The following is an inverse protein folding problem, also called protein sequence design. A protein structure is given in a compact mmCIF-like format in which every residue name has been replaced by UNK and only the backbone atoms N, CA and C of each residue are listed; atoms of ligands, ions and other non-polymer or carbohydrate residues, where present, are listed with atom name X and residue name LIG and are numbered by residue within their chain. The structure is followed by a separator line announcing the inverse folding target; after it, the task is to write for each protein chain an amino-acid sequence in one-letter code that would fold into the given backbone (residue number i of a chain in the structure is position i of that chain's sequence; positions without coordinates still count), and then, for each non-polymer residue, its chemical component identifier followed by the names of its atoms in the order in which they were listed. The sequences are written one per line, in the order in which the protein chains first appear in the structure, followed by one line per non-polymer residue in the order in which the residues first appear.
data_IF_544244198083
#
_entry.id   IF_544244198083
#
_cell.length_a   1.000
_cell.length_b   1.000
_cell.length_c   1.000
_cell.angle_alpha   90.00
_cell.angle_beta   90.00
_cell.angle_gamma   90.00
#
_symmetry.space_group_name_H-M   'P 1'
#
loop_
_entity.id
_entity.type
_entity.pdbx_description
1 polymer ?
#
# COMPACT_ATOMS: atom_id res chain seq x y z
N UNK A 1 -5.83 -86.60 27.48
CA UNK A 1 -7.00 -86.84 28.23
C UNK A 1 -6.65 -87.18 29.54
N UNK A 2 -7.85 -86.42 30.54
CA UNK A 2 -7.53 -86.22 31.59
C UNK A 2 -6.69 -84.73 32.37
N UNK A 3 -7.29 -84.46 33.65
CA UNK A 3 -9.05 -84.16 34.01
C UNK A 3 -8.69 -82.81 34.50
N UNK A 4 -9.99 -83.21 34.93
CA UNK A 4 -10.34 -81.27 35.81
C UNK A 4 -10.26 -81.90 37.16
N UNK A 5 -10.25 -80.66 38.27
CA UNK A 5 -10.60 -80.64 39.44
C UNK A 5 -10.28 -78.89 39.85
N UNK A 6 -11.18 -79.10 40.97
CA UNK A 6 -12.57 -77.66 41.10
C UNK A 6 -11.85 -77.39 42.33
N UNK A 7 -12.34 -76.07 42.84
CA UNK A 7 -12.41 -75.58 44.12
C UNK A 7 -12.11 -75.20 45.21
N UNK A 8 -12.40 -73.75 45.20
CA UNK A 8 -12.60 -72.84 46.81
C UNK A 8 -10.97 -72.88 47.17
N UNK A 9 -10.50 -70.99 47.02
CA UNK A 9 -10.77 -70.39 48.14
C UNK A 9 -9.53 -69.44 48.34
N UNK A 10 -10.16 -68.14 48.81
CA UNK A 10 -9.45 -66.80 49.32
C UNK A 10 -7.87 -67.12 49.78
N UNK A 11 -6.96 -66.40 49.24
CA UNK A 11 -6.02 -65.58 50.17
C UNK A 11 -5.32 -64.35 49.65
N UNK A 12 -4.91 -63.59 50.22
CA UNK A 12 -4.83 -62.07 49.94
C UNK A 12 -3.25 -62.09 48.89
N UNK A 13 -3.56 -60.87 47.98
CA UNK A 13 -2.38 -60.14 47.72
C UNK A 13 -1.73 -59.30 46.71
N UNK A 14 -2.17 -58.23 46.49
CA UNK A 14 -1.12 -57.08 45.61
C UNK A 14 -1.38 -57.14 44.13
N UNK A 15 -1.77 -56.21 43.52
CA UNK A 15 -2.19 -55.78 42.00
C UNK A 15 -2.52 -54.47 41.80
N UNK A 16 -1.68 -53.22 41.57
CA UNK A 16 -1.24 -51.82 41.13
C UNK A 16 -2.36 -51.46 40.22
N UNK A 17 -3.50 -50.97 40.36
CA UNK A 17 -3.63 -49.42 39.51
C UNK A 17 -4.01 -48.02 39.97
N UNK A 18 -3.07 -47.18 40.12
CA UNK A 18 -3.64 -45.63 39.76
C UNK A 18 -4.62 -45.37 39.01
N UNK A 19 -5.82 -44.52 39.61
CA UNK A 19 -6.68 -43.26 38.64
C UNK A 19 -6.32 -42.27 39.86
N UNK A 20 -5.67 -40.63 39.24
CA UNK A 20 -6.44 -39.39 39.51
C UNK A 20 -6.75 -39.00 38.60
N UNK A 21 -8.30 -38.71 38.97
CA UNK A 21 -8.98 -37.44 38.45
C UNK A 21 -8.84 -36.14 38.63
N UNK A 22 -8.28 -35.63 37.47
CA UNK A 22 -8.40 -33.74 37.39
C UNK A 22 -9.10 -33.30 36.90
N UNK A 23 -10.42 -32.60 37.55
CA UNK A 23 -11.55 -31.55 36.58
C UNK A 23 -11.73 -30.32 37.30
N UNK A 24 -11.11 -29.31 36.20
CA UNK A 24 -11.41 -28.04 36.99
C UNK A 24 -10.56 -26.54 36.55
N UNK A 25 -10.73 -26.12 35.30
CA UNK A 25 -9.86 -24.65 35.09
C UNK A 25 -10.21 -24.76 33.42
N UNK A 26 -11.24 -23.71 33.37
CA UNK A 26 -11.16 -23.17 31.94
C UNK A 26 -12.63 -22.56 31.60
N UNK A 27 -12.88 -22.35 32.67
CA UNK A 27 -14.34 -21.57 32.44
C UNK A 27 -13.93 -19.89 32.60
N UNK A 28 -12.72 -19.47 33.65
CA UNK A 28 -12.72 -18.29 33.95
C UNK A 28 -11.58 -17.14 33.05
N UNK A 29 -10.60 -17.88 32.53
CA UNK A 29 -9.50 -17.18 31.62
C UNK A 29 -9.94 -16.66 30.27
N UNK A 30 -10.77 -17.11 29.83
CA UNK A 30 -11.55 -16.85 28.77
C UNK A 30 -12.43 -15.86 28.65
N UNK A 31 -13.13 -15.67 29.58
CA UNK A 31 -13.96 -14.08 30.13
C UNK A 31 -13.07 -13.19 30.19
N UNK A 32 -11.77 -13.48 31.00
CA UNK A 32 -11.00 -12.41 31.03
C UNK A 32 -10.75 -11.75 29.72
N UNK A 33 -10.44 -12.50 28.99
CA UNK A 33 -9.55 -12.42 27.77
C UNK A 33 -10.29 -11.40 26.68
N UNK A 34 -12.05 -11.82 26.63
CA UNK A 34 -12.65 -11.19 26.31
C UNK A 34 -13.36 -9.91 26.52
N UNK A 35 -13.07 -9.96 27.77
CA UNK A 35 -13.15 -8.33 28.23
C UNK A 35 -11.85 -7.11 27.93
N UNK A 36 -10.82 -7.81 28.25
CA UNK A 36 -9.97 -7.23 28.04
C UNK A 36 -9.88 -6.30 26.03
N UNK A 37 -10.39 -7.54 25.10
CA UNK A 37 -10.62 -7.46 23.66
C UNK A 37 -11.76 -6.02 23.50
N UNK A 38 -12.43 -6.34 24.52
CA UNK A 38 -13.95 -5.23 24.45
C UNK A 38 -12.93 -3.93 25.18
N UNK A 39 -12.71 -4.14 26.04
CA UNK A 39 -11.74 -2.73 26.31
C UNK A 39 -10.96 -1.97 25.60
N UNK A 40 -10.07 -3.26 25.27
CA UNK A 40 -8.82 -2.25 23.90
C UNK A 40 -9.85 -1.57 22.80
N UNK A 41 -10.82 -2.36 22.25
CA UNK A 41 -11.84 -2.15 21.23
C UNK A 41 -12.57 -0.66 21.45
N UNK A 42 -13.14 -0.29 22.79
CA UNK A 42 -14.14 0.27 23.32
C UNK A 42 -12.65 1.62 23.55
N UNK A 43 -11.35 1.28 23.81
CA UNK A 43 -10.70 2.15 24.05
C UNK A 43 -10.59 3.14 22.67
N UNK A 44 -10.30 2.73 21.41
CA UNK A 44 -10.11 2.59 20.08
C UNK A 44 -11.43 3.51 19.94
N UNK A 45 -12.60 3.32 19.55
CA UNK A 45 -13.47 4.01 19.99
C UNK A 45 -13.85 5.26 20.22
N UNK A 46 -13.24 5.69 21.54
CA UNK A 46 -13.67 6.30 22.69
C UNK A 46 -12.69 7.28 21.58
N UNK A 47 -11.41 7.19 21.48
CA UNK A 47 -10.27 8.25 20.57
C UNK A 47 -10.89 8.35 19.26
N UNK A 48 -11.71 7.52 18.28
CA UNK A 48 -12.23 8.21 17.55
C UNK A 48 -13.54 9.59 17.58
N UNK A 49 -14.01 8.84 18.40
CA UNK A 49 -15.58 9.94 19.03
C UNK A 49 -14.58 11.42 19.43
N UNK A 50 -14.03 10.99 20.35
CA UNK A 50 -13.26 12.35 20.96
C UNK A 50 -12.28 13.38 19.97
N UNK A 51 -12.28 12.55 18.95
CA UNK A 51 -11.36 13.29 17.65
C UNK A 51 -12.46 13.90 16.81
N UNK A 52 -13.66 13.24 16.67
CA UNK A 52 -14.84 13.54 15.94
C UNK A 52 -15.37 14.83 16.53
N UNK A 53 -15.62 15.04 17.68
CA UNK A 53 -16.34 16.03 18.58
C UNK A 53 -15.30 17.15 18.69
N UNK A 54 -14.04 17.11 18.83
CA UNK A 54 -12.90 18.44 18.73
C UNK A 54 -13.18 19.03 17.43
N UNK A 55 -13.61 18.38 16.07
CA UNK A 55 -13.99 18.92 15.07
C UNK A 55 -15.30 19.21 15.38
N UNK A 56 -16.02 19.73 16.48
CA UNK A 56 -17.20 20.19 16.07
C UNK A 56 -17.43 21.75 16.79
N UNK A 57 -16.48 22.71 16.90
CA UNK A 57 -16.31 24.04 16.64
C UNK A 57 -15.86 24.46 15.77
N UNK A 58 -17.15 24.70 15.11
CA UNK A 58 -17.23 25.67 14.06
C UNK A 58 -18.28 26.60 14.69
N UNK A 59 -18.25 28.17 14.66
CA UNK A 59 -18.83 29.36 15.31
C UNK A 59 -18.59 30.44 15.08
N UNK A 60 -17.94 30.69 13.77
CA UNK A 60 -18.26 32.57 13.63
C UNK A 60 -19.33 32.85 13.06
N UNK A 61 -20.25 33.67 13.70
CA UNK A 61 -21.12 34.36 13.42
C UNK A 61 -20.84 35.36 12.54
N UNK A 62 -22.09 35.56 11.26
CA UNK A 62 -21.51 36.89 10.42
C UNK A 62 -23.13 36.91 9.96
N UNK A 63 -24.08 37.22 10.43
CA UNK A 63 -24.91 38.46 9.69
C UNK A 63 -24.47 39.74 9.51
N UNK A 64 -24.89 40.53 8.40
CA UNK A 64 -26.31 40.69 7.38
C UNK A 64 -25.86 41.69 6.61
N UNK A 65 -27.06 41.54 5.41
CA UNK A 65 -27.72 42.21 4.57
C UNK A 65 -26.91 43.44 3.65
N UNK A 66 -27.62 43.52 2.20
CA UNK A 66 -26.78 44.38 1.28
C UNK A 66 -27.63 43.72 -0.02
N UNK A 67 -29.22 44.56 -0.08
CA UNK A 67 -29.57 44.13 -1.55
C UNK A 67 -29.30 44.98 -2.25
N UNK A 68 -28.72 44.94 -3.88
CA UNK A 68 -29.79 45.68 -5.66
C UNK A 68 -29.41 45.13 -6.25
N UNK A 69 -30.20 44.90 -7.25
CA UNK A 69 -30.40 45.16 -8.24
C UNK A 69 -30.00 44.46 -9.72
N UNK A 70 -30.43 43.60 -10.48
CA UNK A 70 -30.03 44.36 -12.36
C UNK A 70 -29.21 43.97 -12.59
N UNK A 71 -28.99 43.14 -13.84
CA UNK A 71 -28.73 43.63 -15.16
C UNK A 71 -28.73 42.43 -16.24
N UNK A 72 -29.79 41.65 -16.81
CA UNK A 72 -29.78 40.74 -17.59
C UNK A 72 -29.02 41.48 -18.70
N UNK A 73 -27.93 40.53 -19.50
CA UNK A 73 -27.87 41.10 -20.84
C UNK A 73 -27.58 39.25 -21.52
N UNK A 74 -28.92 39.42 -22.84
CA UNK A 74 -28.87 38.68 -23.67
C UNK A 74 -27.26 38.60 -24.69
N UNK A 75 -26.95 37.61 -24.69
CA UNK A 75 -25.83 37.78 -25.98
C UNK A 75 -26.43 36.82 -27.02
N UNK A 76 -26.87 36.96 -27.83
CA UNK A 76 -27.49 36.11 -29.25
C UNK A 76 -25.99 34.70 -29.91
N UNK A 77 -27.09 33.65 -30.10
CA UNK A 77 -26.34 32.96 -30.68
C UNK A 77 -26.00 33.72 -32.34
N UNK A 78 -24.84 33.19 -32.76
CA UNK A 78 -23.99 33.40 -34.03
C UNK A 78 -22.93 32.62 -34.62
N UNK A 79 -23.60 31.57 -35.14
CA UNK A 79 -22.31 30.58 -36.00
C UNK A 79 -21.15 30.23 -35.82
N UNK A 80 -20.61 29.10 -36.08
CA UNK A 80 -18.81 28.61 -36.27
C UNK A 80 -18.16 28.80 -37.32
N UNK A 81 -17.63 29.98 -37.88
CA UNK A 81 -16.75 30.32 -38.96
C UNK A 81 -15.69 31.25 -38.35
N UNK A 82 -14.23 30.94 -37.92
CA UNK A 82 -12.72 31.00 -38.03
C UNK A 82 -12.25 30.26 -36.89
N UNK A 83 -11.73 29.04 -38.19
CA UNK A 83 -10.00 29.03 -37.87
C UNK A 83 -9.25 29.41 -37.45
N UNK A 84 -8.83 29.72 -36.13
CA UNK A 84 -7.24 30.44 -35.80
C UNK A 84 -6.47 29.40 -35.82
N UNK A 85 -5.29 29.24 -36.62
CA UNK A 85 -4.58 28.34 -36.72
C UNK A 85 -3.07 29.35 -35.80
N UNK A 86 -3.57 29.43 -34.18
CA UNK A 86 -2.51 29.67 -33.14
C UNK A 86 -2.38 29.66 -32.14
N UNK A 87 -3.58 28.48 -31.43
CA UNK A 87 -3.35 28.03 -30.24
C UNK A 87 -2.70 26.64 -29.71
N UNK A 88 -1.49 26.34 -30.61
CA UNK A 88 -0.53 26.27 -30.06
C UNK A 88 -0.13 26.09 -28.75
N UNK A 89 -0.45 25.03 -27.68
CA UNK A 89 -0.11 25.05 -26.67
C UNK A 89 0.94 24.85 -26.37
N UNK A 90 1.86 26.17 -26.28
CA UNK A 90 3.22 25.89 -25.69
C UNK A 90 3.09 25.08 -24.48
N UNK A 91 4.35 24.24 -24.99
CA UNK A 91 4.77 23.28 -23.76
C UNK A 91 5.24 24.02 -22.77
N UNK A 92 5.52 24.35 -21.41
CA UNK A 92 6.02 24.85 -20.20
C UNK A 92 7.04 24.39 -20.83
N UNK A 93 8.31 25.79 -20.52
CA UNK A 93 9.87 25.92 -21.11
C UNK A 93 10.39 25.22 -20.06
N UNK A 94 9.64 24.43 -19.11
CA UNK A 94 10.81 23.57 -18.53
C UNK A 94 10.48 22.01 -19.04
N UNK A 95 9.91 22.00 -19.39
CA UNK A 95 9.31 20.59 -20.62
C UNK A 95 10.94 20.60 -21.75
N UNK A 96 11.00 21.29 -22.13
CA UNK A 96 12.02 21.37 -22.87
C UNK A 96 13.81 20.65 -22.69
N UNK A 97 13.66 21.17 -21.41
CA UNK A 97 15.19 20.73 -20.49
C UNK A 97 15.10 19.69 -19.81
N UNK A 98 13.81 18.76 -19.73
CA UNK A 98 13.55 17.95 -18.98
C UNK A 98 14.54 16.09 -19.82
N UNK A 99 15.53 16.03 -19.59
CA UNK A 99 15.94 14.09 -19.87
C UNK A 99 15.10 13.68 -20.05
N UNK A 100 14.45 13.29 -18.55
CA UNK A 100 13.07 12.25 -19.12
C UNK A 100 11.93 12.36 -18.97
N UNK A 101 11.38 12.63 -20.22
CA UNK A 101 9.77 12.64 -19.98
C UNK A 101 8.38 11.57 -18.96
N UNK A 102 8.70 10.35 -20.13
CA UNK A 102 8.66 8.96 -19.48
C UNK A 102 8.13 9.02 -17.94
N UNK A 103 7.08 8.76 -17.31
CA UNK A 103 6.95 8.04 -16.11
C UNK A 103 6.28 6.98 -15.81
N UNK A 104 6.82 6.51 -15.19
CA UNK A 104 6.13 4.87 -14.71
C UNK A 104 5.79 4.89 -13.57
N UNK A 105 4.15 4.43 -13.07
CA UNK A 105 3.42 4.59 -11.83
C UNK A 105 3.16 3.04 -11.64
N UNK A 106 4.02 2.41 -10.56
CA UNK A 106 3.74 1.19 -9.89
C UNK A 106 2.84 1.46 -8.64
N UNK A 107 1.36 0.75 -8.75
CA UNK A 107 1.07 0.91 -7.27
C UNK A 107 1.42 0.20 -6.27
N UNK A 108 1.04 0.15 -5.01
CA UNK A 108 1.22 -0.94 -3.79
C UNK A 108 0.19 -1.99 -3.44
N UNK A 109 0.36 -2.60 -2.49
CA UNK A 109 -0.64 -4.00 -2.90
C UNK A 109 -2.24 -3.43 -2.62
N UNK A 110 -2.68 -4.88 -2.97
CA UNK A 110 -4.17 -4.53 -3.58
C UNK A 110 -4.77 -3.40 -4.17
N UNK A 111 -3.77 -2.60 -4.65
CA UNK A 111 -4.27 -1.42 -5.74
C UNK A 111 -4.04 -1.60 -6.89
N UNK A 112 -4.57 -0.90 -8.09
CA UNK A 112 -3.90 -0.84 -9.71
C UNK A 112 -3.82 -0.05 -10.25
N UNK A 113 -3.43 0.73 -11.23
CA UNK A 113 -3.24 1.42 -11.94
C UNK A 113 -4.06 2.53 -11.63
N UNK A 114 -5.60 2.31 -11.67
CA UNK A 114 -6.73 2.72 -11.44
C UNK A 114 -6.65 3.95 -10.44
N UNK A 115 -5.70 3.69 -9.48
CA UNK A 115 -5.42 4.67 -8.18
C UNK A 115 -4.80 5.69 -8.95
N UNK A 116 -3.84 5.81 -9.77
CA UNK A 116 -3.60 7.27 -10.32
C UNK A 116 -4.30 8.30 -11.10
N UNK A 117 -5.16 7.73 -11.00
CA UNK A 117 -5.92 8.38 -12.56
C UNK A 117 -6.09 10.03 -12.21
N UNK A 118 -5.92 10.75 -10.90
CA UNK A 118 -5.55 11.89 -10.71
C UNK A 118 -3.79 12.84 -10.95
N UNK A 119 -3.05 11.80 -10.69
CA UNK A 119 -1.62 11.81 -11.07
C UNK A 119 -1.27 11.54 -12.64
N UNK A 120 -1.75 10.91 -13.30
CA UNK A 120 -2.19 10.74 -14.60
C UNK A 120 -2.16 11.77 -15.02
N UNK A 121 -3.86 11.90 -15.25
CA UNK A 121 -3.87 13.71 -15.60
C UNK A 121 -3.23 14.77 -15.55
N UNK A 122 -2.98 15.17 -14.16
CA UNK A 122 -1.75 16.20 -14.06
C UNK A 122 -0.46 16.10 -14.04
N UNK A 123 0.27 15.00 -14.60
CA UNK A 123 0.95 14.84 -15.39
C UNK A 123 1.09 14.86 -17.08
N UNK A 124 -0.05 14.49 -17.36
CA UNK A 124 -0.67 15.00 -18.80
C UNK A 124 -0.43 16.23 -19.37
N UNK A 125 -1.29 16.72 -18.20
CA UNK A 125 -1.60 18.29 -18.46
C UNK A 125 -0.03 19.12 -18.51
N UNK A 126 0.79 18.23 -17.63
CA UNK A 126 1.97 18.91 -17.57
C UNK A 126 3.56 18.84 -18.75
N UNK A 127 2.68 18.01 -19.68
CA UNK A 127 3.21 17.29 -20.55
C UNK A 127 4.46 16.43 -20.38
N UNK A 128 4.08 15.58 -19.47
CA UNK A 128 4.98 14.05 -19.02
C UNK A 128 3.99 13.16 -19.80
N UNK A 129 4.91 12.17 -19.74
CA UNK A 129 4.69 11.04 -20.49
C UNK A 129 4.40 9.63 -19.50
N UNK A 130 2.98 9.82 -18.68
CA UNK A 130 2.99 8.81 -17.54
C UNK A 130 2.12 7.53 -17.99
N UNK A 131 2.47 6.31 -17.47
CA UNK A 131 2.24 4.96 -17.98
C UNK A 131 1.88 4.58 -16.62
N UNK A 132 0.90 4.26 -16.14
CA UNK A 132 0.48 3.10 -14.85
C UNK A 132 -0.09 1.84 -15.36
N UNK A 133 1.20 1.16 -14.54
CA UNK A 133 0.78 -0.14 -14.73
C UNK A 133 -0.36 -0.90 -13.45
N UNK A 134 -0.80 -2.20 -13.99
CA UNK A 134 -1.29 -3.21 -13.10
C UNK A 134 0.02 -4.06 -13.10
N UNK A 135 0.01 -4.85 -11.97
CA UNK A 135 0.79 -6.14 -11.51
C UNK A 135 0.30 -6.94 -11.85
N UNK A 136 1.19 -8.26 -11.57
CA UNK A 136 0.21 -9.17 -11.81
C UNK A 136 -0.67 -9.34 -10.70
N UNK A 137 -2.54 -10.27 -11.27
CA UNK A 137 -3.08 -10.22 -10.10
C UNK A 137 -3.52 -9.12 -9.93
N UNK A 138 -3.58 -7.96 -10.29
CA UNK A 138 -3.46 -6.43 -9.57
C UNK A 138 -4.43 -6.09 -10.64
N UNK A 139 -5.49 -4.88 -10.36
CA UNK A 139 -5.96 -3.91 -10.97
C UNK A 139 -7.09 -4.97 -11.91
N UNK A 140 -6.82 -4.65 -13.33
CA UNK A 140 -7.71 -5.23 -14.10
C UNK A 140 -6.44 -6.82 -14.76
N UNK A 141 -5.97 -7.23 -14.21
CA UNK A 141 -4.92 -8.31 -14.50
C UNK A 141 -6.01 -9.52 -13.75
N UNK A 142 -5.66 -10.49 -14.96
CA UNK A 142 -6.89 -11.49 -14.56
C UNK A 142 -6.34 -12.83 -14.17
N UNK A 143 -5.03 -12.45 -13.59
CA UNK A 143 -4.29 -13.52 -13.40
C UNK A 143 -4.85 -13.78 -11.52
N UNK A 144 -4.60 -15.44 -11.36
CA UNK A 144 -5.01 -15.56 -10.31
C UNK A 144 -3.82 -15.53 -8.98
N UNK A 145 -4.04 -14.20 -8.37
CA UNK A 145 -3.00 -13.60 -7.40
C UNK A 145 -2.86 -14.60 -6.05
N UNK A 146 -3.82 -15.82 -6.32
CA UNK A 146 -3.05 -16.94 -5.65
C UNK A 146 -1.63 -17.52 -5.92
N UNK A 147 -1.18 -17.85 -7.47
CA UNK A 147 -0.68 -18.39 -7.58
C UNK A 147 0.76 -16.91 -8.10
N UNK A 148 0.60 -16.38 -7.71
CA UNK A 148 1.72 -14.98 -7.54
C UNK A 148 2.89 -15.28 -6.39
N UNK A 149 3.87 -15.94 -6.55
CA UNK A 149 4.84 -16.46 -5.57
C UNK A 149 6.14 -15.85 -5.41
N UNK A 150 6.46 -14.96 -6.22
CA UNK A 150 7.57 -14.34 -6.35
C UNK A 150 7.34 -12.95 -6.86
N UNK A 151 8.41 -12.32 -6.31
CA UNK A 151 8.50 -10.56 -6.52
C UNK A 151 8.71 -10.50 -8.10
N UNK A 152 9.59 -11.35 -8.25
CA UNK A 152 9.79 -11.19 -10.45
C UNK A 152 8.20 -11.71 -10.91
N UNK A 153 7.52 -12.59 -10.40
CA UNK A 153 6.03 -12.57 -11.27
C UNK A 153 5.23 -11.98 -11.15
N UNK A 154 5.40 -10.97 -9.98
CA UNK A 154 4.38 -9.73 -9.26
C UNK A 154 4.73 -8.39 -10.26
N UNK A 155 5.92 -8.53 -10.39
CA UNK A 155 6.56 -7.24 -10.78
C UNK A 155 6.89 -7.73 -12.72
N UNK A 156 6.15 -8.50 -13.49
CA UNK A 156 6.57 -8.96 -14.91
C UNK A 156 5.60 -7.60 -15.78
N UNK A 157 4.61 -7.52 -15.58
CA UNK A 157 4.59 -6.00 -16.49
C UNK A 157 5.43 -5.04 -16.35
N UNK A 158 5.91 -4.65 -15.24
CA UNK A 158 6.78 -3.95 -14.98
C UNK A 158 7.94 -4.23 -15.79
N UNK A 159 8.74 -5.27 -15.37
CA UNK A 159 9.89 -6.03 -16.30
C UNK A 159 9.70 -5.71 -17.75
N UNK A 160 8.44 -6.34 -18.25
CA UNK A 160 8.26 -6.47 -19.77
C UNK A 160 7.96 -5.34 -20.26
N UNK A 161 7.78 -4.03 -19.43
CA UNK A 161 7.56 -2.66 -20.47
C UNK A 161 9.36 -2.65 -20.05
N UNK A 162 9.71 -2.39 -19.47
CA UNK A 162 11.29 -1.99 -19.31
C UNK A 162 11.99 -2.57 -20.39
N UNK A 163 12.02 -3.71 -20.51
CA UNK A 163 13.19 -4.72 -21.62
C UNK A 163 12.48 -4.15 -23.29
N UNK A 164 11.37 -3.71 -23.23
CA UNK A 164 10.64 -3.40 -24.46
C UNK A 164 10.85 -2.05 -24.56
N UNK A 165 11.43 -1.38 -23.98
CA UNK A 165 12.02 -0.17 -23.98
C UNK A 165 13.34 0.25 -25.00
N UNK A 166 13.65 1.12 -25.85
CA UNK A 166 14.17 1.35 -26.77
C UNK A 166 16.05 1.26 -26.00
N UNK A 167 16.87 0.90 -26.25
CA UNK A 167 17.97 1.04 -25.75
C UNK A 167 18.52 2.39 -25.36
N UNK A 168 18.40 3.31 -26.03
CA UNK A 168 18.53 5.06 -25.65
C UNK A 168 17.72 5.39 -24.93
N UNK A 169 16.61 4.96 -24.89
CA UNK A 169 15.43 5.57 -23.58
C UNK A 169 15.47 4.96 -21.75
N UNK A 170 15.37 6.20 -20.99
CA UNK A 170 14.80 5.72 -19.92
C UNK A 170 13.63 6.27 -19.42
N UNK A 171 13.51 5.64 -18.19
CA UNK A 171 12.09 6.08 -17.55
C UNK A 171 12.09 6.85 -16.17
N UNK A 172 11.56 7.53 -15.61
CA UNK A 172 11.56 7.73 -14.29
C UNK A 172 10.12 6.93 -13.62
N UNK A 173 10.98 5.48 -12.59
CA UNK A 173 9.74 4.83 -11.71
C UNK A 173 9.42 5.57 -10.68
N UNK A 174 8.20 5.17 -10.24
CA UNK A 174 7.25 5.56 -8.74
C UNK A 174 6.72 4.89 -8.26
N UNK A 175 7.20 3.94 -7.57
CA UNK A 175 6.93 3.19 -6.68
C UNK A 175 6.06 3.49 -5.12
N UNK A 176 4.60 3.45 -5.35
CA UNK A 176 3.88 3.86 -4.06
C UNK A 176 3.88 2.08 -3.28
N UNK A 177 3.98 2.59 -1.91
CA UNK A 177 4.49 2.07 -0.28
C UNK A 177 4.76 0.39 -1.22
N UNK A 178 4.26 -0.83 -1.25
CA UNK A 178 5.34 -1.90 -1.53
C UNK A 178 5.68 -2.53 -3.10
N UNK A 179 5.27 -1.18 -4.17
CA UNK A 179 5.48 -0.71 -5.17
C UNK A 179 6.49 -0.71 -4.93
N UNK A 180 7.64 -0.13 -4.01
CA UNK A 180 8.72 0.42 -3.53
C UNK A 180 9.64 -0.79 -4.05
N UNK A 181 9.07 -2.49 -3.38
CA UNK A 181 9.66 -3.34 -3.81
C UNK A 181 10.07 -3.61 -5.48
N UNK A 182 8.88 -3.47 -6.19
CA UNK A 182 9.06 -3.74 -7.71
C UNK A 182 9.98 -2.44 -8.32
N UNK A 183 10.11 -1.63 -8.13
CA UNK A 183 11.06 -0.44 -8.04
C UNK A 183 12.61 -1.17 -7.75
N UNK A 184 12.90 -1.33 -6.34
CA UNK A 184 14.06 -1.62 -6.48
C UNK A 184 14.45 -3.34 -6.79
N UNK A 185 13.75 -4.25 -7.04
CA UNK A 185 13.52 -5.44 -7.92
C UNK A 185 14.39 -4.54 -9.71
N UNK A 186 13.18 -3.80 -10.35
CA UNK A 186 13.61 -3.14 -12.01
C UNK A 186 14.87 -2.09 -11.68
N UNK A 187 15.36 -1.65 -10.74
CA UNK A 187 16.69 -1.12 -10.15
C UNK A 187 17.81 -2.17 -10.01
N UNK A 188 18.29 -3.11 -9.89
CA UNK A 188 18.75 -4.63 -9.73
C UNK A 188 18.86 -5.28 -10.67
N UNK A 189 18.01 -5.25 -12.21
CA UNK A 189 17.52 -5.92 -12.97
C UNK A 189 17.64 -5.12 -14.31
N UNK A 190 17.46 -3.93 -14.53
CA UNK A 190 17.24 -2.91 -15.74
C UNK A 190 18.31 -1.62 -15.60
N UNK A 191 18.91 -1.38 -14.36
CA UNK A 191 19.69 0.09 -13.69
C UNK A 191 19.69 0.92 -15.06
N UNK A 192 20.51 0.18 -16.62
CA UNK A 192 20.45 1.35 -17.26
C UNK A 192 19.21 1.56 -18.02
N UNK A 193 17.87 1.51 -18.07
CA UNK A 193 16.55 1.69 -18.29
C UNK A 193 16.50 2.82 -17.34
N UNK A 194 16.69 3.17 -16.04
CA UNK A 194 15.87 3.74 -14.80
C UNK A 194 16.63 4.98 -15.13
N UNK A 195 16.49 6.00 -14.95
CA UNK A 195 17.30 7.90 -15.03
C UNK A 195 17.15 8.05 -13.11
N UNK A 196 15.78 7.87 -13.08
CA UNK A 196 15.27 8.05 -11.41
C UNK A 196 14.36 7.19 -10.65
N UNK A 197 14.22 6.65 -9.56
CA UNK A 197 13.66 5.70 -8.54
C UNK A 197 12.80 6.70 -7.86
N UNK A 198 11.49 6.51 -7.86
CA UNK A 198 10.90 7.67 -6.58
C UNK A 198 10.65 6.12 -5.71
N UNK A 199 10.48 6.59 -4.40
CA UNK A 199 9.69 5.60 -3.38
C UNK A 199 8.80 6.17 -2.71
N UNK A 200 7.40 6.10 -2.90
CA UNK A 200 6.42 6.76 -2.73
C UNK A 200 5.67 6.65 -1.18
N UNK A 201 6.08 6.90 0.50
CA UNK A 201 5.22 6.51 1.67
C UNK A 201 6.15 4.72 0.96
N UNK A 202 7.15 4.55 0.13
CA UNK A 202 7.38 3.08 -0.43
C UNK A 202 8.15 2.52 0.42
N UNK A 203 8.24 0.38 0.17
CA UNK A 203 9.32 -0.12 0.89
C UNK A 203 10.36 0.30 0.49
N UNK A 204 11.60 0.51 0.39
CA UNK A 204 13.00 1.34 0.38
C UNK A 204 13.57 0.42 1.19
N UNK A 205 13.60 -1.49 0.30
CA UNK A 205 14.31 -2.16 1.80
C UNK A 205 15.85 -2.15 1.57
N UNK A 206 16.60 -2.42 2.28
CA UNK A 206 18.56 -2.38 2.05
C UNK A 206 18.26 -4.14 1.42
N UNK A 207 19.11 -4.77 0.82
CA UNK A 207 19.93 -5.95 0.71
C UNK A 207 19.78 -6.85 1.52
N UNK A 208 18.95 -8.08 1.41
CA UNK A 208 18.64 -9.05 2.14
C UNK A 208 17.23 -8.91 3.17
N UNK A 209 16.51 -7.78 3.04
CA UNK A 209 15.31 -7.47 3.89
C UNK A 209 14.04 -7.99 2.48
N UNK A 210 13.02 -8.13 3.76
CA UNK A 210 12.01 -9.07 2.61
C UNK A 210 11.12 -7.16 3.15
N UNK A 211 10.40 -6.89 1.94
CA UNK A 211 9.35 -5.43 1.82
C UNK A 211 8.08 -5.68 3.01
N UNK A 212 8.03 -7.12 3.69
CA UNK A 212 6.95 -7.15 5.06
C UNK A 212 7.83 -6.43 6.08
N UNK A 213 9.42 -6.57 6.36
CA UNK A 213 9.83 -5.78 7.23
C UNK A 213 9.69 -4.65 7.54
N UNK A 214 9.44 -3.48 7.12
CA UNK A 214 8.80 -2.62 6.98
C UNK A 214 7.93 -2.33 8.06
N UNK A 215 6.70 -3.15 7.94
CA UNK A 215 5.59 -3.38 8.41
C UNK A 215 5.64 -3.86 10.03
N UNK A 216 6.96 -3.90 10.35
CA UNK A 216 6.89 -5.43 12.06
C UNK A 216 6.73 -4.51 13.37
N UNK A 217 7.01 -3.28 12.95
CA UNK A 217 6.44 -2.34 14.09
C UNK A 217 4.96 -1.65 13.60
N UNK A 218 4.48 -2.57 13.28
CA UNK A 218 2.49 -2.10 13.03
C UNK A 218 1.98 -3.40 12.90
N UNK A 219 2.62 -4.38 12.19
CA UNK A 219 1.74 -6.11 11.64
C UNK A 219 2.93 -6.95 12.97
N UNK A 220 3.68 -6.83 13.48
CA UNK A 220 4.49 -7.92 13.94
C UNK A 220 4.91 -8.12 12.65
N UNK A 221 6.45 -9.10 13.72
CA UNK A 221 6.90 -9.81 13.18
C UNK A 221 6.75 -10.61 11.38
N UNK A 222 7.03 -11.08 10.58
CA UNK A 222 6.39 -12.13 9.36
C UNK A 222 6.11 -13.25 10.40
N UNK A 223 6.48 -13.77 11.00
CA UNK A 223 6.45 -14.71 11.47
C UNK A 223 5.00 -14.99 12.50
N UNK A 224 5.14 -13.89 13.27
CA UNK A 224 4.04 -13.58 14.14
C UNK A 224 2.70 -12.91 13.53
N UNK A 225 2.77 -12.01 12.43
CA UNK A 225 1.91 -12.24 11.22
C UNK A 225 1.42 -13.23 10.42
N UNK A 226 1.86 -14.08 10.10
CA UNK A 226 1.47 -15.46 9.34
C UNK A 226 1.01 -16.73 9.86
N UNK A 227 1.10 -16.48 11.47
CA UNK A 227 0.74 -17.38 12.57
C UNK A 227 -0.78 -17.32 13.17
N UNK A 228 -0.67 -15.51 13.84
CA UNK A 228 -1.91 -14.71 14.54
C UNK A 228 -3.12 -13.76 13.56
N UNK A 229 -2.47 -13.44 12.41
CA UNK A 229 -3.18 -12.77 11.48
C UNK A 229 -4.83 -13.37 11.14
N UNK A 230 -5.51 -13.17 11.16
CA UNK A 230 -7.01 -13.37 10.44
C UNK A 230 -7.54 -12.94 9.22
N UNK A 231 -6.59 -11.87 8.32
CA UNK A 231 -6.46 -11.31 7.74
C UNK A 231 -6.32 -12.34 6.10
N UNK A 232 -5.19 -13.37 6.70
CA UNK A 232 -4.77 -13.94 5.50
C UNK A 232 -5.89 -14.79 4.48
N UNK A 233 -5.43 -15.19 3.79
CA UNK A 233 -6.40 -16.31 2.52
C UNK A 233 -5.38 -16.96 2.28
N UNK A 234 -6.34 -18.15 2.37
CA UNK A 234 -5.96 -19.69 2.06
C UNK A 234 -6.33 -20.01 0.21
N UNK A 235 -5.97 -19.43 -0.86
CA UNK A 235 -6.26 -19.40 -1.98
C UNK A 235 -6.79 -20.80 -2.72
N UNK A 236 -6.01 -21.93 -2.10
CA UNK A 236 -5.14 -23.13 -2.10
C UNK A 236 -5.58 -23.85 -1.57
N UNK A 237 -6.78 -23.45 -0.76
CA UNK A 237 -6.72 -24.65 0.42
C UNK A 237 -6.23 -24.85 1.88
N UNK A 238 -7.25 -24.48 2.71
CA UNK A 238 -6.99 -24.37 4.12
C UNK A 238 -5.55 -25.01 4.62
N UNK A 239 -5.74 -26.20 3.98
CA UNK A 239 -4.64 -27.15 4.86
C UNK A 239 -2.97 -26.20 4.18
N UNK A 240 -2.99 -25.50 2.78
CA UNK A 240 -1.79 -25.22 2.19
C UNK A 240 -1.54 -23.84 2.78
N UNK A 241 -0.06 -23.07 2.48
CA UNK A 241 0.15 -21.81 3.33
C UNK A 241 -0.70 -20.86 2.52
N UNK A 242 -0.74 -19.79 3.16
CA UNK A 242 -1.59 -18.72 2.76
C UNK A 242 -0.91 -18.20 1.98
N UNK A 243 -1.84 -17.95 0.22
CA UNK A 243 -1.30 -17.43 -0.61
C UNK A 243 -1.58 -15.73 -0.89
N UNK A 244 -2.44 -14.66 0.28
CA UNK A 244 -2.30 -13.74 0.25
C UNK A 244 -3.21 -13.03 1.69
N UNK A 245 -2.79 -11.77 1.67
CA UNK A 245 -4.01 -11.48 2.52
C UNK A 245 -5.20 -10.08 2.38
N UNK A 246 -5.80 -10.04 3.07
CA UNK A 246 -6.85 -8.62 2.62
C UNK A 246 -7.29 -7.94 4.20
N UNK A 247 -7.32 -7.00 4.24
CA UNK A 247 -7.60 -6.34 5.66
C UNK A 247 -8.91 -5.64 5.00
N UNK A 248 -9.85 -5.96 6.72
CA UNK A 248 -11.51 -5.59 5.80
C UNK A 248 -11.34 -4.23 5.73
N UNK A 249 -12.87 -3.55 5.36
CA UNK A 249 -12.73 -2.46 4.39
C UNK A 249 -12.61 -1.48 5.65
N UNK A 250 -13.40 -1.56 7.29
CA UNK A 250 -12.68 -0.63 7.87
C UNK A 250 -11.39 -0.21 8.05
N UNK A 251 -10.73 -1.29 8.60
CA UNK A 251 -9.45 -0.98 8.74
C UNK A 251 -8.78 -0.07 7.56
N UNK A 252 -9.24 -0.80 6.27
CA UNK A 252 -8.34 -0.18 5.47
C UNK A 252 -8.78 1.55 4.98
N UNK A 253 -10.00 1.64 5.70
CA UNK A 253 -10.52 3.11 5.93
C UNK A 253 -9.31 4.29 6.65
N UNK A 254 -8.86 3.35 7.87
CA UNK A 254 -8.18 4.24 8.99
C UNK A 254 -6.88 4.15 8.78
N UNK A 255 -6.67 3.39 7.93
CA UNK A 255 -4.93 3.16 7.56
C UNK A 255 -4.84 3.52 6.35
N UNK A 256 -5.42 3.85 5.21
CA UNK A 256 -4.93 4.10 3.97
C UNK A 256 -5.95 5.43 3.69
N UNK A 257 -6.77 6.06 3.85
CA UNK A 257 -7.63 6.57 3.70
C UNK A 257 -8.04 7.99 4.73
N UNK A 258 -7.50 7.93 6.05
CA UNK A 258 -7.79 8.76 6.66
C UNK A 258 -7.96 10.50 6.43
N UNK A 259 -7.61 10.77 4.70
CA UNK A 259 -7.36 12.40 4.46
C UNK A 259 -8.07 12.73 2.92
N UNK A 260 -8.44 11.27 2.42
CA UNK A 260 -8.71 10.88 1.30
C UNK A 260 -9.97 11.12 0.68
N UNK A 261 -10.66 11.79 -0.05
CA UNK A 261 -11.87 12.19 -0.38
C UNK A 261 -13.07 10.99 -0.52
N UNK A 262 -13.88 11.30 -0.01
CA UNK A 262 -14.98 9.98 -0.15
C UNK A 262 -15.80 9.35 -1.64
N UNK A 263 -15.33 9.76 -2.42
CA UNK A 263 -15.51 9.65 -3.74
C UNK A 263 -14.22 8.78 -4.19
N UNK A 264 -13.17 8.65 -3.51
CA UNK A 264 -11.79 7.90 -4.33
C UNK A 264 -11.95 6.93 -3.10
N UNK A 265 -12.36 6.99 -2.03
CA UNK A 265 -12.95 5.71 -0.86
C UNK A 265 -13.81 4.47 -1.30
N UNK A 266 -14.56 5.23 -2.41
CA UNK A 266 -15.81 4.50 -3.04
C UNK A 266 -15.16 3.80 -3.71
N UNK A 267 -14.58 4.41 -4.59
CA UNK A 267 -13.47 4.21 -6.05
C UNK A 267 -13.29 2.68 -5.00
N UNK A 268 -11.95 2.98 -4.31
CA UNK A 268 -10.80 1.91 -3.84
C UNK A 268 -11.72 0.66 -3.21
N UNK A 269 -12.72 0.73 -2.52
CA UNK A 269 -13.79 -0.58 -1.86
C UNK A 269 -14.17 -1.40 -2.82
N UNK A 270 -14.40 -0.77 -4.16
CA UNK A 270 -14.80 -1.88 -5.03
C UNK A 270 -13.88 -2.03 -5.78
N UNK A 271 -12.69 -1.76 -6.04
CA UNK A 271 -11.53 -2.05 -6.56
C UNK A 271 -9.95 -2.80 -6.49
N UNK A 272 -10.40 -2.42 -5.12
CA UNK A 272 -9.29 -3.61 -4.15
C UNK A 272 -8.99 -4.47 -4.20
N UNK A 273 -8.16 -5.69 -4.31
CA UNK A 273 -7.79 -6.82 -4.71
C UNK A 273 -7.20 -7.47 -3.47
N UNK A 274 -7.46 -9.02 -3.78
CA UNK A 274 -6.34 -9.69 -2.60
C UNK A 274 -5.25 -9.18 -2.97
N UNK A 275 -4.20 -8.92 -1.37
CA UNK A 275 -2.66 -9.39 -1.69
C UNK A 275 -1.95 -10.05 -1.78
N UNK A 276 -0.73 -10.73 -2.91
CA UNK A 276 -0.29 -11.90 -2.79
C UNK A 276 0.82 -11.95 -1.95
N UNK A 277 0.84 -12.78 -0.69
CA UNK A 277 2.04 -13.02 0.21
C UNK A 277 3.42 -13.06 -0.31
N UNK A 278 2.97 -13.99 -1.35
CA UNK A 278 4.93 -14.36 -2.00
C UNK A 278 5.53 -12.84 -2.06
N UNK A 279 5.77 -12.63 -2.85
CA UNK A 279 6.05 -10.99 -2.73
C UNK A 279 6.84 -10.30 -1.69
N UNK A 280 5.94 -10.28 -1.09
CA UNK A 280 6.11 -9.21 0.14
C UNK A 280 6.95 -9.98 1.35
N UNK A 281 6.56 -11.35 1.47
CA UNK A 281 7.71 -12.15 2.31
C UNK A 281 9.30 -12.40 1.08
N UNK A 282 9.24 -12.59 0.18
CA UNK A 282 10.32 -12.60 -0.31
C UNK A 282 12.11 -11.42 -0.09
N UNK A 283 12.66 -12.15 0.43
CA UNK A 283 13.91 -11.28 0.42
C UNK A 283 14.22 -11.08 -0.85
N UNK A 284 14.82 -9.38 -0.68
CA UNK A 284 15.53 -9.37 -1.97
C UNK A 284 16.73 -8.81 -2.41
N UNK A 285 17.28 -9.33 -3.26
CA UNK A 285 18.74 -9.56 -3.44
C UNK A 285 19.40 -8.33 -4.84
N UNK A 286 19.85 -7.20 -3.82
CA UNK A 286 20.30 -6.11 -3.94
C UNK A 286 21.58 -5.63 -3.70
N UNK A 287 22.27 -5.32 -5.04
CA UNK A 287 23.92 -4.80 -5.22
C UNK A 287 23.82 -3.56 -5.18
N UNK A 288 25.59 -3.49 -4.23
CA UNK A 288 25.99 -2.17 -4.41
C UNK A 288 26.26 -1.22 -5.54
N UNK A 289 26.21 -2.35 -7.07
CA UNK A 289 26.69 -1.97 -8.22
C UNK A 289 25.88 -1.73 -9.09
N UNK A 290 24.14 -2.34 -8.87
CA UNK A 290 23.44 -1.83 -9.47
C UNK A 290 22.42 -0.79 -8.56
N UNK A 291 21.13 -1.30 -7.59
CA UNK A 291 20.42 -0.81 -7.13
C UNK A 291 21.33 0.17 -6.09
N UNK A 292 22.49 -0.07 -5.36
CA UNK A 292 23.24 1.17 -4.71
C UNK A 292 23.54 2.14 -5.80
N UNK A 293 23.77 2.37 -6.82
CA UNK A 293 24.37 3.03 -7.83
C UNK A 293 22.60 4.16 -8.31
N UNK A 294 22.12 3.56 -8.21
CA UNK A 294 20.88 4.27 -8.77
C UNK A 294 20.06 4.88 -7.86
N UNK A 295 20.22 6.49 -9.22
CA UNK A 295 19.03 7.46 -8.55
C UNK A 295 18.39 7.62 -7.71
N UNK A 296 17.96 7.10 -6.06
CA UNK A 296 16.50 6.83 -5.01
C UNK A 296 16.24 8.40 -4.62
N UNK A 297 15.58 8.80 -4.71
CA UNK A 297 14.51 9.45 -3.84
C UNK A 297 13.07 8.94 -3.27
N UNK A 298 12.99 9.77 -2.41
CA UNK A 298 11.55 9.52 -1.52
C UNK A 298 10.97 10.09 -0.81
N UNK A 299 9.77 9.82 -0.96
CA UNK A 299 8.80 11.11 -0.83
C UNK A 299 7.91 10.69 0.41
N UNK A 300 7.88 11.36 1.27
CA UNK A 300 7.71 11.09 2.74
C UNK A 300 5.85 11.59 3.18
N UNK A 301 4.99 10.97 3.35
CA UNK A 301 3.94 10.79 3.94
C UNK A 301 3.43 11.31 5.31
N UNK A 302 3.30 12.48 6.03
CA UNK A 302 3.27 13.06 7.34
C UNK A 302 2.27 12.65 7.77
N UNK A 303 0.70 12.08 7.63
CA UNK A 303 -0.42 12.03 8.02
C UNK A 303 -0.73 10.45 7.97
N UNK A 304 0.25 9.57 7.75
CA UNK A 304 -0.10 7.92 7.26
C UNK A 304 -0.11 7.44 8.32
N UNK A 305 -0.84 6.57 8.33
CA UNK A 305 -1.24 5.76 9.33
C UNK A 305 -1.40 3.81 9.03
N UNK A 306 -0.75 3.56 7.83
CA UNK A 306 -0.19 2.30 7.45
C UNK A 306 1.01 2.17 7.68
N UNK A 307 2.09 3.36 6.96
CA UNK A 307 3.58 3.30 7.40
C UNK A 307 4.08 4.73 7.56
N UNK A 308 4.29 4.36 9.51
CA UNK A 308 4.07 5.64 9.78
C UNK A 308 5.21 6.83 9.68
N UNK A 309 5.02 8.18 10.00
CA UNK A 309 6.14 8.63 9.62
C UNK A 309 7.78 8.66 10.01
N UNK A 310 7.58 8.15 11.25
CA UNK A 310 8.79 7.80 12.15
C UNK A 310 9.51 6.46 11.04
N UNK A 311 9.17 5.32 11.00
CA UNK A 311 9.08 3.90 10.41
C UNK A 311 9.50 5.00 9.09
N UNK A 312 9.03 5.86 7.91
CA UNK A 312 9.49 6.18 6.70
C UNK A 312 10.71 6.79 7.08
N UNK A 313 11.00 7.68 7.79
CA UNK A 313 12.59 8.29 8.93
C UNK A 313 13.41 7.03 8.85
N UNK A 314 13.19 5.89 9.56
CA UNK A 314 14.21 5.26 10.18
C UNK A 314 14.70 3.99 8.37
N UNK A 315 13.57 4.45 7.75
CA UNK A 315 13.87 3.44 5.94
C UNK A 315 14.85 4.26 4.87
N UNK A 316 14.95 5.84 5.24
CA UNK A 316 15.56 6.59 4.72
C UNK A 316 17.21 6.75 5.61
N UNK A 317 16.94 6.65 6.75
CA UNK A 317 18.34 6.67 7.04
C UNK A 317 19.01 5.31 7.72
N UNK A 318 18.80 4.12 7.31
CA UNK A 318 19.17 3.10 6.92
C UNK A 318 19.97 2.77 5.68
N UNK A 319 18.67 2.92 3.99
CA UNK A 319 19.13 3.25 3.20
C UNK A 319 19.05 4.16 2.60
N UNK A 320 19.78 5.43 2.61
CA UNK A 320 19.77 6.58 2.34
C UNK A 320 19.73 6.94 1.01
N UNK A 321 18.86 7.46 0.29
CA UNK A 321 18.72 8.20 -0.99
C UNK A 321 19.05 9.26 -1.17
N UNK A 322 19.29 9.82 -2.50
CA UNK A 322 19.99 10.94 -3.12
C UNK A 322 19.08 11.77 -2.74
N UNK A 323 17.46 12.02 -2.62
CA UNK A 323 16.76 12.91 -2.30
C UNK A 323 15.67 12.31 -1.13
N UNK A 324 15.41 13.77 -0.18
CA UNK A 324 14.30 13.11 0.63
C UNK A 324 12.83 14.43 0.89
N UNK A 325 11.91 14.13 0.45
CA UNK A 325 10.22 15.16 0.05
C UNK A 325 9.62 14.77 0.80
N UNK A 326 9.18 15.50 1.72
CA UNK A 326 7.48 15.78 2.56
C UNK A 326 6.83 15.96 1.92
N UNK A 327 5.39 15.10 2.03
CA UNK A 327 3.96 15.62 1.46
C UNK A 327 3.00 15.91 2.95
N UNK A 328 2.85 17.08 3.70
CA UNK A 328 2.30 17.38 4.76
C UNK A 328 0.01 16.80 4.16
N UNK A 329 -0.34 16.61 5.47
CA UNK A 329 -1.47 16.40 5.07
C UNK A 329 -1.90 14.94 4.26
N UNK A 330 -0.93 14.49 3.73
CA UNK A 330 -1.16 13.04 3.36
C UNK A 330 -1.25 11.42 4.27
N UNK A 331 -2.57 11.03 3.92
CA UNK A 331 -2.29 9.63 4.18
C UNK A 331 -1.39 8.96 3.46
N UNK A 332 -1.61 7.68 3.10
CA UNK A 332 -0.81 6.54 2.72
C UNK A 332 -1.15 6.36 0.88
N UNK A 333 -2.46 7.48 0.97
CA UNK A 333 -2.44 7.26 -0.47
C UNK A 333 -2.44 8.71 -1.19
N UNK A 334 -1.29 9.36 -1.50
CA UNK A 334 -0.87 10.99 -1.90
C UNK A 334 -1.62 11.13 -3.03
N UNK A 335 -1.79 10.30 -3.73
CA UNK A 335 -2.75 10.21 -5.43
C UNK A 335 -4.07 10.56 -5.27
N UNK A 336 -4.51 10.23 -3.81
CA UNK A 336 -6.10 10.66 -3.68
C UNK A 336 -5.83 11.78 -2.70
N UNK A 337 -5.43 12.03 -1.58
CA UNK A 337 -5.44 12.96 -0.52
C UNK A 337 -4.79 14.47 -0.90
N UNK A 338 -3.19 14.68 -1.60
CA UNK A 338 -3.15 15.51 -2.16
C UNK A 338 -2.28 15.42 -3.38
N UNK A 339 -2.79 14.78 -4.56
CA UNK A 339 -2.42 14.93 -5.83
C UNK A 339 -1.89 16.01 -5.98
N UNK A 340 -2.23 17.47 -6.22
CA UNK A 340 -1.36 18.58 -6.37
C UNK A 340 0.04 18.18 -5.90
N UNK A 341 -0.17 18.07 -4.73
CA UNK A 341 1.45 18.38 -3.89
C UNK A 341 2.51 17.19 -4.52
N UNK A 342 1.82 15.69 -4.30
CA UNK A 342 2.23 14.93 -4.69
C UNK A 342 2.87 15.26 -6.49
N UNK A 343 1.78 15.95 -7.49
CA UNK A 343 2.11 16.22 -8.74
C UNK A 343 3.68 17.10 -9.03
N UNK A 344 3.47 18.27 -8.00
CA UNK A 344 4.84 19.45 -7.94
C UNK A 344 6.06 18.50 -7.69
N UNK A 345 6.22 17.57 -6.45
CA UNK A 345 7.27 16.62 -6.03
C UNK A 345 7.84 16.29 -7.52
N UNK A 346 6.87 15.31 -8.12
CA UNK A 346 7.36 14.28 -9.15
C UNK A 346 8.39 14.96 -10.16
N UNK A 347 7.25 16.44 -10.28
CA UNK A 347 8.07 17.82 -11.67
C UNK A 347 9.46 17.98 -10.82
N UNK A 348 9.25 18.02 -9.42
CA UNK A 348 11.12 18.79 -8.94
C UNK A 348 11.82 17.99 -9.12
N UNK A 349 11.37 16.53 -8.99
CA UNK A 349 12.53 15.67 -8.48
C UNK A 349 12.96 15.06 -10.09
N UNK A 350 11.65 15.00 -10.88
CA UNK A 350 12.31 15.21 -12.79
C UNK A 350 13.22 16.13 -13.47
N UNK A 351 13.50 17.27 -12.87
CA UNK A 351 14.52 18.36 -12.86
C UNK A 351 15.31 18.36 -12.21
N UNK A 352 15.89 17.49 -11.40
CA UNK A 352 16.81 16.97 -11.02
C UNK A 352 17.99 16.86 -11.68
N UNK A 353 19.07 17.58 -12.01
CA UNK A 353 20.68 17.39 -13.00
C UNK A 353 21.06 16.31 -12.44
#
# INVERSE_FOLDING_TARGET
MGNRFSCKTKNNSNGSKSSRRFGGGNRSQRKLQSDEELLHMQALSLAIQHHQSSQRFDGSLSRRIGSTSSRRRNNPISDPTLTNPKQQKQSPEFLENLETKKIVLIHGEGFGAWCWYKTIALLEESGMLPTALDLTGSGIDLKDTNNVTTLEDYSKPLTDYLQNLPEDEKVILVGHSSGGACVSYALEHFQDKISKAIFLCGTMVADGQKPFDVFAEELGSAELFMKESKFLIHGNGKDNPATGFMFEKQQMRGLYFNQSPAKDIALAMVSVRPIPLGPIMQNLSLSKEKYGKGRRFYVQTLDDHALSPDIQEKLVRENPPEGVFKIKGSDHCPFFSKPQSLHKILLEIAQIA
#
